data_IF_626277941773
#
_entry.id   IF_626277941773
#
_cell.length_a   1.000
_cell.length_b   1.000
_cell.length_c   1.000
_cell.angle_alpha   90.00
_cell.angle_beta   90.00
_cell.angle_gamma   90.00
#
_symmetry.space_group_name_H-M   'P 1'
#
loop_
_entity.id
_entity.type
_entity.pdbx_description
1 polymer ?
#
# COMPACT_ATOMS: atom_id res chain seq x y z
N UNK A 1 3.16 -8.43 -15.54
CA UNK A 1 3.47 -8.10 -14.24
C UNK A 1 3.59 -6.41 -15.26
N UNK A 2 3.15 -5.08 -13.86
CA UNK A 2 2.99 -4.12 -14.95
C UNK A 2 3.96 -3.40 -14.58
N UNK A 3 4.57 -3.03 -15.49
CA UNK A 3 6.12 -2.08 -15.29
C UNK A 3 5.63 -0.73 -14.39
N UNK A 4 4.55 -0.59 -14.81
CA UNK A 4 4.05 0.34 -13.87
C UNK A 4 3.66 0.51 -12.21
N UNK A 5 3.65 -0.34 -11.89
CA UNK A 5 3.47 -1.25 -10.25
C UNK A 5 5.31 -1.46 -10.04
N UNK A 6 6.45 -1.84 -11.33
CA UNK A 6 7.96 -2.07 -10.41
C UNK A 6 8.31 -0.67 -10.48
N UNK A 7 8.15 0.34 -11.60
CA UNK A 7 8.74 1.75 -11.24
C UNK A 7 7.86 2.53 -10.26
N UNK A 8 6.53 2.40 -9.83
CA UNK A 8 6.47 2.88 -8.68
C UNK A 8 6.90 2.43 -6.94
N UNK A 9 7.32 1.06 -7.05
CA UNK A 9 7.68 0.46 -5.72
C UNK A 9 9.34 0.90 -6.00
N UNK A 10 9.93 0.78 -6.87
CA UNK A 10 11.19 1.62 -6.81
C UNK A 10 11.51 3.23 -6.42
N UNK A 11 10.85 3.88 -7.32
CA UNK A 11 10.58 5.12 -6.79
C UNK A 11 9.97 5.21 -5.40
N UNK A 12 9.31 4.66 -4.72
CA UNK A 12 9.20 4.66 -3.28
C UNK A 12 10.01 4.11 -2.63
N UNK A 13 10.43 3.21 -2.64
CA UNK A 13 11.76 2.88 -1.95
C UNK A 13 13.12 3.67 -1.88
N UNK A 14 13.26 4.40 -3.39
CA UNK A 14 14.45 4.92 -3.22
C UNK A 14 14.34 6.67 -2.17
N UNK A 15 12.45 7.18 -2.20
CA UNK A 15 12.51 8.36 -1.40
C UNK A 15 11.59 8.03 0.29
N UNK A 16 11.67 6.75 0.43
CA UNK A 16 11.69 6.22 1.78
C UNK A 16 12.77 6.08 3.03
N UNK A 17 12.81 7.05 4.07
CA UNK A 17 13.34 6.42 5.31
C UNK A 17 13.42 5.13 5.69
N UNK A 18 14.78 4.48 6.07
CA UNK A 18 15.40 2.98 6.59
C UNK A 18 14.11 1.82 6.21
N UNK A 19 12.97 2.12 7.53
CA UNK A 19 11.97 1.46 7.93
C UNK A 19 11.34 1.05 7.08
N UNK A 20 11.19 2.27 6.41
CA UNK A 20 10.21 2.50 4.97
C UNK A 20 10.42 1.87 3.87
N UNK A 21 11.10 1.59 3.55
CA UNK A 21 12.14 0.86 2.48
C UNK A 21 12.42 -0.51 2.29
N UNK A 22 12.49 -0.90 3.82
CA UNK A 22 12.66 -2.04 3.74
C UNK A 22 11.45 -3.26 3.62
N UNK A 23 9.99 -2.06 4.45
CA UNK A 23 8.72 -2.74 3.84
C UNK A 23 8.37 -2.49 2.40
N UNK A 24 9.60 -1.36 1.66
CA UNK A 24 9.07 -1.63 -0.17
C UNK A 24 9.75 -2.78 -0.34
N UNK A 25 10.91 -2.96 -0.20
CA UNK A 25 11.75 -4.38 -0.77
C UNK A 25 10.82 -5.58 -0.43
N UNK A 26 10.14 -5.56 1.07
CA UNK A 26 9.66 -7.14 1.22
C UNK A 26 8.30 -6.91 0.25
N UNK A 27 7.31 -5.63 -0.19
CA UNK A 27 6.35 -5.93 -0.62
C UNK A 27 6.62 -6.38 -2.13
N UNK A 28 7.65 -5.43 -2.81
CA UNK A 28 8.49 -6.34 -4.12
C UNK A 28 8.55 -7.32 -4.42
N UNK A 29 9.72 -8.04 -3.46
CA UNK A 29 10.22 -9.09 -3.04
C UNK A 29 8.61 -10.56 -3.23
N UNK A 30 7.55 -10.19 -2.81
CA UNK A 30 6.45 -10.67 -2.19
C UNK A 30 5.58 -10.62 -3.97
N UNK A 31 5.29 -9.63 -4.30
CA UNK A 31 4.78 -9.41 -5.50
C UNK A 31 5.74 -10.23 -6.56
N UNK A 32 6.52 -9.47 -6.87
CA UNK A 32 7.75 -10.27 -8.17
C UNK A 32 7.61 -12.05 -7.98
N UNK A 33 7.48 -12.61 -6.48
CA UNK A 33 7.52 -14.09 -6.14
C UNK A 33 5.70 -14.58 -6.66
N UNK A 34 5.10 -13.72 -6.92
CA UNK A 34 3.74 -13.90 -7.34
C UNK A 34 2.78 -14.14 -5.84
N UNK A 35 3.93 -13.81 -4.55
CA UNK A 35 2.77 -14.52 -3.23
C UNK A 35 1.82 -13.44 -2.75
N UNK A 36 0.77 -13.92 -3.41
CA UNK A 36 -0.62 -13.08 -3.33
C UNK A 36 -0.93 -13.14 -1.74
N UNK A 37 -0.88 -14.05 -1.43
CA UNK A 37 -1.40 -14.94 0.26
C UNK A 37 -0.71 -13.61 1.12
N UNK A 38 0.92 -14.10 0.87
CA UNK A 38 2.00 -13.55 2.04
C UNK A 38 1.83 -11.97 1.77
N UNK A 39 1.92 -11.22 0.82
CA UNK A 39 1.49 -10.12 0.46
C UNK A 39 0.46 -9.46 0.79
N UNK A 40 -0.50 -10.04 1.02
CA UNK A 40 -1.84 -9.34 1.65
C UNK A 40 -1.82 -9.58 3.43
N UNK A 41 -0.85 -10.62 3.55
CA UNK A 41 -0.84 -10.58 4.93
C UNK A 41 0.34 -9.17 5.30
N UNK A 42 1.26 -9.38 4.64
CA UNK A 42 2.10 -8.11 5.21
C UNK A 42 1.82 -6.58 5.14
N UNK A 43 1.03 -6.42 3.96
CA UNK A 43 0.42 -5.44 3.12
C UNK A 43 -0.50 -4.90 4.68
N UNK A 44 -1.61 -5.98 5.43
CA UNK A 44 -2.15 -5.49 6.69
C UNK A 44 -1.65 -5.46 7.89
N UNK A 45 -0.16 -5.69 8.13
CA UNK A 45 0.69 -5.12 8.61
C UNK A 45 0.67 -3.36 8.57
N UNK A 46 1.53 -3.13 7.38
CA UNK A 46 1.93 -1.66 7.11
C UNK A 46 1.18 -1.05 7.06
N UNK A 47 0.12 -1.22 6.60
CA UNK A 47 -1.72 -0.55 6.63
C UNK A 47 -1.70 -0.74 8.24
N UNK A 48 -1.65 -1.35 8.90
CA UNK A 48 -2.01 -0.76 10.45
C UNK A 48 -1.04 -0.26 11.08
N UNK A 49 0.24 0.16 9.82
CA UNK A 49 1.75 0.43 11.00
C UNK A 49 0.90 2.67 10.29
N UNK A 50 0.60 3.61 11.73
CA UNK A 50 -0.14 4.60 11.15
C UNK A 50 1.40 5.27 10.45
N UNK A 51 2.49 4.93 11.35
CA UNK A 51 4.06 5.98 10.48
C UNK A 51 4.03 5.85 8.91
N UNK A 52 3.56 4.75 8.34
CA UNK A 52 3.33 4.47 7.36
C UNK A 52 2.22 4.90 6.35
N UNK A 53 1.15 4.64 6.67
CA UNK A 53 -0.14 5.83 6.69
C UNK A 53 0.09 7.03 6.39
N UNK A 54 0.46 7.58 7.40
CA UNK A 54 1.16 9.14 7.09
C UNK A 54 1.90 10.09 6.09
N UNK A 55 2.92 8.71 6.26
CA UNK A 55 4.04 9.15 5.09
C UNK A 55 3.94 9.30 3.72
N UNK A 56 3.14 8.18 3.46
CA UNK A 56 2.45 7.82 2.06
C UNK A 56 1.05 8.41 1.46
N UNK A 57 1.10 8.41 0.34
CA UNK A 57 -0.13 8.32 -0.11
C UNK A 57 -0.98 7.04 0.03
N UNK A 58 -1.46 6.79 0.32
CA UNK A 58 -2.42 5.47 0.62
C UNK A 58 -3.66 5.48 -0.57
N UNK A 59 -3.98 6.26 -2.00
CA UNK A 59 -4.84 7.09 -2.73
C UNK A 59 -3.84 6.24 -3.63
N UNK A 60 -3.30 6.86 -4.05
CA UNK A 60 -2.08 6.22 -5.27
C UNK A 60 -1.51 5.16 -4.58
N UNK A 61 -1.04 4.41 -3.54
CA UNK A 61 -0.70 2.99 -3.33
C UNK A 61 -1.84 2.00 -4.03
N UNK A 62 -3.28 2.66 -3.36
CA UNK A 62 -4.37 1.46 -3.82
C UNK A 62 -4.54 1.68 -5.38
N UNK A 63 -4.30 2.67 -6.02
CA UNK A 63 -4.57 2.49 -7.42
C UNK A 63 -3.46 2.31 -8.55
N UNK A 64 -2.17 2.16 -7.87
CA UNK A 64 -0.83 1.59 -8.60
C UNK A 64 -0.73 0.30 -8.40
N UNK A 65 -0.87 -0.42 -6.95
CA UNK A 65 -0.24 -1.55 -6.21
C UNK A 65 -1.38 -2.43 -5.71
N UNK A 66 -2.25 -1.94 -5.42
CA UNK A 66 -3.55 -2.73 -4.51
C UNK A 66 -4.34 -3.20 -5.68
N UNK A 67 -4.97 -1.78 -6.87
CA UNK A 67 -5.53 -2.69 -7.96
C UNK A 67 -5.49 -3.60 -8.59
N UNK A 68 -4.18 -3.76 -8.76
CA UNK A 68 -3.26 -5.10 -10.08
C UNK A 68 -3.79 -6.35 -9.20
N UNK A 69 -3.73 -6.70 -7.49
CA UNK A 69 -4.01 -8.12 -7.31
C UNK A 69 -5.54 -8.16 -6.76
N UNK A 70 -6.28 -7.41 -6.63
CA UNK A 70 -7.22 -7.07 -5.81
C UNK A 70 -8.63 -8.23 -6.14
N UNK A 71 -8.51 -8.66 -7.58
CA UNK A 71 -9.24 -9.41 -7.99
C UNK A 71 -8.73 -10.91 -7.80
N UNK A 72 -7.74 -11.01 -7.36
CA UNK A 72 -6.61 -12.73 -7.06
C UNK A 72 -7.09 -12.52 -5.65
N UNK A 73 -7.42 -11.90 -4.94
CA UNK A 73 -7.49 -11.90 -3.38
C UNK A 73 -8.80 -11.96 -2.83
N UNK A 74 -8.86 -12.42 -1.13
CA UNK A 74 -10.62 -12.80 -0.87
C UNK A 74 -10.92 -11.24 -0.53
N UNK A 75 -12.24 -11.09 -0.88
CA UNK A 75 -12.44 -9.93 -1.34
C UNK A 75 -13.00 -9.56 0.56
N UNK A 76 -12.92 -10.43 1.37
CA UNK A 76 -12.80 -10.23 2.93
C UNK A 76 -11.71 -9.83 3.38
N UNK A 77 -10.27 -10.34 2.79
CA UNK A 77 -9.09 -9.96 3.25
C UNK A 77 -8.88 -8.68 2.86
N UNK A 78 -9.45 -8.06 1.31
CA UNK A 78 -9.58 -6.78 0.92
C UNK A 78 -10.18 -5.37 1.45
N UNK A 79 -10.87 -5.74 1.88
CA UNK A 79 -11.84 -4.96 2.80
C UNK A 79 -11.54 -4.82 3.91
N UNK A 80 -10.67 -5.93 4.58
CA UNK A 80 -10.13 -5.11 6.00
C UNK A 80 -9.11 -4.26 5.45
N UNK A 81 -7.88 -4.57 4.45
CA UNK A 81 -7.15 -3.18 3.55
C UNK A 81 -7.78 -2.48 3.50
N UNK A 82 -8.70 -1.91 3.07
CA UNK A 82 -9.46 -0.84 1.99
C UNK A 82 -9.89 0.20 3.29
N UNK A 83 -10.78 -0.41 4.72
CA UNK A 83 -11.45 0.28 5.62
C UNK A 83 -10.16 1.02 6.00
N UNK A 84 -9.03 1.09 6.33
CA UNK A 84 -7.85 1.85 7.06
C UNK A 84 -7.38 2.87 5.89
N UNK A 85 -7.16 2.63 4.35
CA UNK A 85 -6.88 3.07 3.53
C UNK A 85 -8.36 4.03 3.48
N UNK A 86 -9.48 3.62 3.20
CA UNK A 86 -10.82 4.97 3.27
C UNK A 86 -11.02 6.19 4.15
N UNK A 87 -10.72 5.01 5.72
CA UNK A 87 -10.47 6.56 6.59
C UNK A 87 -9.24 7.16 6.49
N UNK A 88 -8.48 7.11 5.87
CA UNK A 88 -6.84 7.56 5.84
C UNK A 88 -7.65 8.91 5.06
N UNK A 89 -8.01 8.38 3.61
CA UNK A 89 -8.32 9.29 3.19
C UNK A 89 -9.18 10.35 3.63
N UNK A 90 -10.52 9.84 3.85
CA UNK A 90 -11.15 10.48 4.37
C UNK A 90 -10.89 11.68 5.29
N UNK A 91 -9.66 10.69 6.64
CA UNK A 91 -9.23 12.18 7.37
C UNK A 91 -8.07 13.41 6.62
N UNK A 92 -7.49 12.96 5.72
CA UNK A 92 -6.69 13.76 4.96
C UNK A 92 -7.55 14.99 4.18
N UNK A 93 -8.83 14.37 4.09
CA UNK A 93 -9.69 15.65 2.97
C UNK A 93 -10.40 16.22 4.32
N UNK A 94 -10.66 16.29 5.54
CA UNK A 94 -11.42 17.04 6.53
C UNK A 94 -9.86 17.93 6.05
N UNK A 95 -8.82 17.57 7.16
CA UNK A 95 -7.99 18.81 7.23
C UNK A 95 -7.81 19.68 5.87
N UNK A 96 -7.76 19.22 4.72
CA UNK A 96 -8.16 20.23 3.60
C UNK A 96 -9.32 21.39 3.40
N UNK A 97 -10.00 20.92 4.45
CA UNK A 97 -11.11 22.31 4.55
C UNK A 97 -11.32 23.06 5.51
N UNK A 98 -10.07 23.00 6.23
CA UNK A 98 -10.57 24.14 7.73
C UNK A 98 -8.94 24.70 7.36
N UNK A 99 -8.58 24.99 6.37
CA UNK A 99 -7.59 26.17 6.73
C UNK A 99 -7.59 26.82 5.41
#
# INVERSE_FOLDING_TARGET
MSERVEAYLVKNKSVSHDVIADIWQKLEQLYFRKLWHQLTVELRKVISNDAFIQTIDLKEFYDNFINEFEHRINPLQLVEIVIPVAKSIFVKSKEFYHS
#
